data_IF_448383672088
#
_entry.id   IF_448383672088
#
_cell.length_a   1.000
_cell.length_b   1.000
_cell.length_c   1.000
_cell.angle_alpha   90.00
_cell.angle_beta   90.00
_cell.angle_gamma   90.00
#
_symmetry.space_group_name_H-M   'P 1'
#
loop_
_entity.id
_entity.type
_entity.pdbx_description
1 polymer ?
#
# COMPACT_ATOMS: atom_id res chain seq x y z
N UNK A 1 26.17 16.69 10.17
CA UNK A 1 26.47 15.38 8.79
C UNK A 1 26.26 13.90 9.62
N UNK A 2 26.01 13.73 10.60
CA UNK A 2 25.58 12.60 11.57
C UNK A 2 24.03 12.24 11.34
N UNK A 3 23.39 12.82 11.37
CA UNK A 3 21.76 12.89 10.75
C UNK A 3 21.98 11.81 9.31
N UNK A 4 22.78 12.28 7.96
CA UNK A 4 22.54 12.40 6.70
C UNK A 4 23.00 10.62 6.68
N UNK A 5 23.36 10.47 7.34
CA UNK A 5 24.28 9.42 7.24
C UNK A 5 22.99 7.71 8.03
N UNK A 6 22.26 8.43 8.76
CA UNK A 6 21.62 7.37 10.02
C UNK A 6 20.05 7.53 9.29
N UNK A 7 19.93 8.49 8.77
CA UNK A 7 18.22 8.52 8.08
C UNK A 7 17.74 7.68 7.54
N UNK A 8 16.97 6.98 8.04
CA UNK A 8 16.04 6.09 6.93
C UNK A 8 17.10 4.55 6.93
N UNK A 9 18.36 4.37 8.02
CA UNK A 9 19.19 3.26 7.83
C UNK A 9 18.15 2.07 8.14
N UNK A 10 17.42 1.84 8.60
CA UNK A 10 16.71 0.62 8.74
C UNK A 10 15.91 -0.01 7.95
N UNK A 11 16.67 -1.51 7.49
CA UNK A 11 15.98 -1.76 6.33
C UNK A 11 14.57 -2.54 6.18
N UNK A 12 13.55 -1.94 5.36
CA UNK A 12 12.21 -1.93 5.08
C UNK A 12 11.84 -3.14 4.04
N UNK A 13 12.18 -4.40 3.88
CA UNK A 13 12.22 -4.73 3.43
C UNK A 13 10.95 -6.00 3.34
N UNK A 14 10.43 -5.89 4.66
CA UNK A 14 9.18 -6.57 5.59
C UNK A 14 8.16 -6.16 6.23
N UNK A 15 7.14 -6.57 6.43
CA UNK A 15 6.21 -6.00 7.73
C UNK A 15 5.27 -4.98 6.98
N UNK A 16 4.57 -4.45 7.77
CA UNK A 16 3.61 -3.31 7.10
C UNK A 16 4.32 -1.78 6.87
N UNK A 17 5.15 -1.70 7.10
CA UNK A 17 6.50 -0.34 7.19
C UNK A 17 6.38 -0.60 5.52
N UNK A 18 7.19 -2.00 5.25
CA UNK A 18 7.67 -2.04 3.68
C UNK A 18 6.56 -1.51 2.58
N UNK A 19 5.54 -1.78 2.61
CA UNK A 19 4.60 -1.23 1.57
C UNK A 19 3.90 -0.37 2.16
N UNK A 20 3.72 0.25 0.54
CA UNK A 20 2.54 1.54 0.73
C UNK A 20 1.59 1.00 -0.49
N UNK A 21 -0.23 1.97 0.13
CA UNK A 21 -0.85 1.79 -1.19
C UNK A 21 -0.56 2.67 -2.36
N UNK A 22 -0.72 2.07 -3.97
CA UNK A 22 0.38 2.47 -4.69
C UNK A 22 -0.67 3.88 -5.23
N UNK A 23 -1.48 3.97 -4.61
CA UNK A 23 -2.26 5.25 -5.39
C UNK A 23 -2.22 6.40 -4.28
N UNK A 24 -2.96 5.83 -2.97
CA UNK A 24 -2.74 7.44 -1.54
C UNK A 24 -1.16 7.23 -0.97
N UNK A 25 -0.61 6.44 -1.00
CA UNK A 25 1.37 5.67 -0.38
C UNK A 25 0.53 5.45 1.18
N UNK A 26 -0.78 5.52 1.38
CA UNK A 26 -1.06 4.79 2.74
C UNK A 26 -0.50 3.30 3.43
N UNK A 27 -0.04 3.42 4.46
CA UNK A 27 0.56 1.79 4.67
C UNK A 27 -0.64 1.11 5.47
N UNK A 28 -1.56 1.55 5.71
CA UNK A 28 -2.50 0.74 6.65
C UNK A 28 -3.69 0.54 6.03
N UNK A 29 -4.53 -0.51 6.13
CA UNK A 29 -5.42 -1.34 5.19
C UNK A 29 -5.40 -1.91 3.86
N UNK A 30 -3.82 -1.84 3.80
CA UNK A 30 -3.62 -2.58 2.18
C UNK A 30 -3.85 -4.03 1.69
N UNK A 31 -4.61 -3.63 0.57
CA UNK A 31 -5.30 -5.50 0.07
C UNK A 31 -3.74 -5.91 -0.37
N UNK A 32 -3.62 -6.93 -0.53
CA UNK A 32 -2.10 -7.58 -1.24
C UNK A 32 -2.28 -9.09 -2.19
N UNK A 33 -3.94 -8.93 -2.26
CA UNK A 33 -4.79 -10.28 -2.88
C UNK A 33 -4.63 -9.76 -4.34
N UNK A 34 -3.96 -11.12 -5.13
CA UNK A 34 -3.74 -10.62 -6.24
C UNK A 34 -2.68 -9.65 -6.95
N UNK A 35 -2.17 -9.70 -6.20
CA UNK A 35 -1.03 -8.09 -6.90
C UNK A 35 -1.01 -6.75 -6.75
N UNK A 36 -2.54 -6.67 -6.08
CA UNK A 36 -2.92 -5.12 -6.19
C UNK A 36 -1.57 -4.14 -5.35
N UNK A 37 -1.75 -4.26 -3.96
CA UNK A 37 -1.13 -3.29 -3.12
C UNK A 37 -1.82 -2.19 -3.06
N UNK A 38 -3.26 -2.08 -3.19
CA UNK A 38 -4.10 -0.89 -2.78
C UNK A 38 -4.70 -0.62 -1.40
N UNK A 39 -4.62 0.68 -0.96
CA UNK A 39 -5.63 0.71 0.20
C UNK A 39 -7.19 0.23 -0.03
N UNK A 40 -7.69 -0.39 1.17
CA UNK A 40 -9.17 -0.80 1.00
C UNK A 40 -9.92 0.66 0.17
N UNK A 41 -9.89 1.62 1.00
CA UNK A 41 -10.66 3.06 0.63
C UNK A 41 -9.83 2.86 -1.61
N UNK A 42 -9.00 3.52 -1.48
CA UNK A 42 -8.66 3.28 -2.56
C UNK A 42 -9.61 2.56 -3.84
N UNK A 43 -9.22 0.99 -3.31
CA UNK A 43 -10.14 -0.34 -3.93
C UNK A 43 -11.16 0.03 -3.97
N UNK A 44 -12.61 0.48 -3.00
CA UNK A 44 -13.83 0.64 -3.42
C UNK A 44 -13.94 1.58 -4.10
N UNK A 45 -13.66 3.07 -4.03
CA UNK A 45 -13.42 4.10 -5.30
C UNK A 45 -13.02 3.16 -6.94
N UNK A 46 -12.44 2.50 -6.81
CA UNK A 46 -12.12 1.56 -8.53
C UNK A 46 -12.42 0.50 -8.47
N UNK A 47 -12.74 0.08 -7.32
CA UNK A 47 -13.28 -1.62 -7.60
C UNK A 47 -14.20 -1.82 -9.04
N UNK A 48 -15.17 -0.81 -9.22
CA UNK A 48 -15.94 -1.12 -10.85
C UNK A 48 -14.75 -0.86 -12.45
N UNK A 49 -14.08 0.14 -12.19
CA UNK A 49 -13.02 0.15 -12.94
C UNK A 49 -11.94 -1.16 -13.22
N UNK A 50 -11.24 -1.91 -12.07
CA UNK A 50 -10.87 -2.85 -12.07
C UNK A 50 -11.33 -3.93 -12.49
N UNK A 51 -12.59 -3.99 -12.62
CA UNK A 51 -14.15 -5.30 -12.71
C UNK A 51 -14.30 -6.00 -11.53
N UNK A 52 -14.08 -5.50 -10.55
CA UNK A 52 -14.80 -6.13 -9.31
C UNK A 52 -16.33 -5.38 -9.54
N UNK A 53 -16.81 -6.20 -9.54
CA UNK A 53 -18.60 -6.05 -9.16
C UNK A 53 -19.26 -6.73 -8.27
N UNK A 54 -20.27 -6.31 -7.60
CA UNK A 54 -20.85 -6.36 -5.91
C UNK A 54 -22.42 -7.31 -6.89
N UNK A 55 -22.16 -8.54 -6.66
CA UNK A 55 -23.56 -9.54 -7.00
C UNK A 55 -24.18 -10.05 -6.11
N UNK A 56 -24.41 -9.18 -4.85
CA UNK A 56 -24.87 -9.01 -3.68
C UNK A 56 -24.70 -8.31 -2.56
#
# INVERSE_FOLDING_TARGET
MGHENIWGSHPKRYGKGSRCCRVCASRIGIIRKYGLDICRRCFRENANNIGFYKYR
#
